data_IF_682589207570
#
_entry.id   IF_682589207570
#
_cell.length_a   1.000
_cell.length_b   1.000
_cell.length_c   1.000
_cell.angle_alpha   90.00
_cell.angle_beta   90.00
_cell.angle_gamma   90.00
#
_symmetry.space_group_name_H-M   'P 1'
#
loop_
_entity.id
_entity.type
_entity.pdbx_description
1 polymer ?
#
# COMPACT_ATOMS: atom_id res chain seq x y z
N UNK A 1 5.53 21.60 21.83
CA UNK A 1 4.82 21.05 20.45
C UNK A 1 5.37 21.58 19.60
N UNK A 2 6.22 20.56 18.77
CA UNK A 2 6.80 21.31 17.25
C UNK A 2 5.37 21.72 16.41
N UNK A 3 5.52 22.79 15.90
CA UNK A 3 4.25 23.52 14.55
C UNK A 3 5.33 23.82 13.34
N UNK A 4 4.77 22.91 12.41
CA UNK A 4 5.09 23.56 11.44
C UNK A 4 4.33 23.62 9.86
N UNK A 5 4.23 24.24 9.14
CA UNK A 5 3.55 24.50 7.87
C UNK A 5 4.29 24.66 6.83
N UNK A 6 3.91 24.09 5.51
CA UNK A 6 4.89 23.99 4.27
C UNK A 6 3.73 24.20 3.39
N UNK A 7 3.91 25.12 2.17
CA UNK A 7 2.73 25.13 0.97
C UNK A 7 3.55 24.73 -0.32
N UNK A 8 2.66 23.03 -0.84
CA UNK A 8 2.98 22.81 -2.09
C UNK A 8 2.21 22.31 -3.21
N UNK A 9 2.20 22.47 -4.45
CA UNK A 9 1.68 21.73 -5.20
C UNK A 9 1.76 20.33 -5.55
N UNK A 10 2.96 19.83 -4.82
CA UNK A 10 3.23 18.29 -5.32
C UNK A 10 2.19 17.27 -3.86
N UNK A 11 2.05 16.06 -4.43
CA UNK A 11 1.57 15.15 -3.54
C UNK A 11 2.32 14.86 -1.88
N UNK A 12 3.34 14.89 -2.24
CA UNK A 12 4.31 14.93 -1.27
C UNK A 12 4.71 16.06 -0.47
N UNK A 13 5.47 15.72 0.53
CA UNK A 13 5.96 16.47 1.74
C UNK A 13 7.43 15.77 2.31
N UNK A 14 8.06 16.58 2.22
CA UNK A 14 9.00 15.77 3.20
C UNK A 14 9.21 16.93 4.79
N UNK A 15 9.48 17.03 5.83
CA UNK A 15 9.34 17.44 7.38
C UNK A 15 10.80 18.34 6.88
N UNK A 16 10.54 19.33 7.05
CA UNK A 16 12.28 20.35 6.82
C UNK A 16 12.28 21.50 8.35
N UNK A 17 11.36 20.80 8.61
CA UNK A 17 11.68 22.01 10.47
C UNK A 17 12.83 21.67 10.95
N UNK A 18 13.26 23.20 11.22
CA UNK A 18 14.50 23.47 12.82
C UNK A 18 14.48 21.91 13.51
N UNK A 19 13.58 22.19 14.15
CA UNK A 19 13.23 21.38 15.40
C UNK A 19 13.07 19.51 15.07
N UNK A 20 13.95 18.77 15.58
CA UNK A 20 14.10 17.23 15.48
C UNK A 20 12.61 17.01 16.04
N UNK A 21 11.49 15.91 15.24
CA UNK A 21 10.79 15.11 15.97
C UNK A 21 11.24 14.26 16.86
N UNK A 22 10.36 14.12 17.74
CA UNK A 22 10.63 13.24 18.90
C UNK A 22 10.58 11.71 19.46
N UNK A 23 11.21 10.91 19.50
CA UNK A 23 11.11 9.59 19.38
C UNK A 23 9.56 9.31 20.34
N UNK A 24 8.68 8.54 19.86
CA UNK A 24 7.64 7.81 20.61
C UNK A 24 6.35 9.04 20.85
N UNK A 25 6.56 10.07 20.07
CA UNK A 25 5.80 11.19 19.87
C UNK A 25 4.78 10.55 18.59
N UNK A 26 3.31 11.38 18.71
CA UNK A 26 2.38 11.10 17.84
C UNK A 26 1.92 12.82 17.26
N UNK A 27 2.33 12.93 15.81
CA UNK A 27 2.52 13.84 15.64
C UNK A 27 0.89 14.13 14.32
N UNK A 28 0.35 15.07 14.72
CA UNK A 28 -0.80 15.60 13.72
C UNK A 28 -0.28 16.15 12.50
N UNK A 29 -0.86 15.67 11.46
CA UNK A 29 -1.12 15.90 9.75
C UNK A 29 -2.02 17.02 9.49
N UNK A 30 -2.26 18.06 9.09
CA UNK A 30 -3.61 18.63 8.83
C UNK A 30 -2.96 19.75 6.86
N UNK A 31 -3.68 18.90 6.49
CA UNK A 31 -4.01 19.66 4.60
C UNK A 31 -4.78 20.19 4.54
N UNK A 32 -4.75 21.48 4.19
CA UNK A 32 -5.79 22.16 3.48
C UNK A 32 -5.30 22.78 1.84
N UNK A 33 -6.14 22.81 1.65
CA UNK A 33 -6.69 23.31 0.14
C UNK A 33 -6.71 24.90 0.11
N UNK A 34 -6.23 25.36 -1.02
CA UNK A 34 -5.98 26.85 -1.43
C UNK A 34 -7.75 27.03 -1.85
N UNK A 35 -8.27 26.31 -2.05
CA UNK A 35 -10.48 26.50 -1.79
C UNK A 35 -10.83 26.11 -0.35
N UNK A 36 -9.50 26.26 0.83
CA UNK A 36 -10.12 26.54 2.46
C UNK A 36 -10.96 25.01 2.79
N UNK A 37 -10.83 23.82 1.69
CA UNK A 37 -11.08 22.27 2.38
C UNK A 37 -9.85 21.87 3.08
N UNK A 38 -10.62 21.31 4.48
CA UNK A 38 -9.42 20.83 5.38
C UNK A 38 -9.85 19.37 5.65
N UNK A 39 -8.82 18.60 6.08
CA UNK A 39 -8.29 17.14 6.04
C UNK A 39 -9.25 16.85 7.84
N UNK A 40 -9.33 18.23 8.53
CA UNK A 40 -9.80 17.63 9.82
C UNK A 40 -11.44 17.45 9.50
N UNK A 41 -12.10 17.84 8.52
CA UNK A 41 -13.85 17.46 8.32
C UNK A 41 -13.57 16.22 7.62
N UNK A 42 -12.54 15.40 7.44
CA UNK A 42 -12.60 14.29 7.29
C UNK A 42 -12.18 13.06 8.16
N UNK A 43 -11.31 13.69 8.90
CA UNK A 43 -10.95 12.78 10.49
C UNK A 43 -9.65 13.64 11.05
N UNK A 44 -8.83 12.06 11.61
CA UNK A 44 -7.83 12.78 12.64
C UNK A 44 -6.83 12.32 11.63
N UNK A 45 -5.83 12.25 11.11
CA UNK A 45 -4.66 12.30 10.35
C UNK A 45 -3.22 12.60 10.95
N UNK A 46 -2.03 11.62 10.54
CA UNK A 46 -0.97 12.14 11.79
C UNK A 46 -0.06 10.56 11.34
N UNK A 47 0.87 11.09 11.69
CA UNK A 47 2.29 9.82 11.90
C UNK A 47 2.74 9.38 13.52
N UNK A 48 3.56 8.58 13.95
CA UNK A 48 4.29 8.58 14.79
C UNK A 48 5.77 8.23 14.67
N UNK A 49 6.46 8.57 15.60
CA UNK A 49 7.62 8.81 15.16
C UNK A 49 8.16 7.20 16.53
N UNK A 50 8.87 6.25 15.97
CA UNK A 50 9.29 4.93 16.89
C UNK A 50 10.04 5.67 17.77
N UNK A 51 9.39 5.00 19.23
CA UNK A 51 10.43 4.97 20.48
C UNK A 51 11.86 4.40 20.15
N UNK A 52 13.07 5.57 20.60
CA UNK A 52 14.26 4.71 20.63
C UNK A 52 14.47 3.25 20.51
N UNK A 53 14.07 2.43 21.61
CA UNK A 53 14.13 0.90 21.87
C UNK A 53 13.58 0.30 20.23
N UNK A 54 12.20 0.75 20.03
CA UNK A 54 11.79 0.07 18.54
C UNK A 54 12.13 0.33 17.63
N UNK A 55 13.18 1.40 17.45
CA UNK A 55 13.83 1.81 15.98
C UNK A 55 14.90 1.20 16.15
N UNK A 56 15.97 0.52 17.61
CA UNK A 56 17.09 -0.02 17.25
C UNK A 56 16.60 -1.94 17.20
N UNK A 57 15.27 -2.13 17.71
CA UNK A 57 15.06 -3.48 17.36
C UNK A 57 14.88 -3.54 15.89
N UNK A 58 13.97 -2.23 15.47
CA UNK A 58 13.49 -2.52 13.44
C UNK A 58 15.18 -2.52 12.78
N UNK A 59 16.17 -1.66 12.89
CA UNK A 59 17.20 -1.83 12.41
C UNK A 59 18.23 -3.07 12.57
N UNK A 60 18.10 -3.54 13.90
CA UNK A 60 18.42 -4.47 14.18
C UNK A 60 18.28 -5.75 13.11
N UNK A 61 16.73 -5.90 13.27
CA UNK A 61 15.88 -6.97 12.24
C UNK A 61 16.73 -6.59 10.79
N UNK A 62 16.47 -5.49 10.09
CA UNK A 62 16.78 -5.29 8.94
C UNK A 62 18.05 -5.54 8.76
N UNK A 63 19.01 -5.26 9.51
CA UNK A 63 20.74 -5.49 9.55
C UNK A 63 20.47 -7.28 9.45
N UNK A 64 19.71 -7.83 9.83
CA UNK A 64 19.63 -9.48 10.17
C UNK A 64 19.60 -9.80 8.84
N UNK A 65 18.29 -9.36 7.74
CA UNK A 65 17.44 -9.50 7.14
C UNK A 65 18.73 -9.57 5.86
N UNK A 66 19.42 -8.56 5.61
CA UNK A 66 20.61 -8.33 4.48
C UNK A 66 21.96 -8.92 4.93
N UNK A 67 21.91 -9.20 5.80
CA UNK A 67 23.45 -10.59 6.44
C UNK A 67 22.39 -12.14 5.96
N UNK A 68 21.83 -12.23 5.52
CA UNK A 68 20.91 -13.35 5.08
C UNK A 68 20.99 -13.52 3.65
N UNK A 69 21.46 -12.31 2.54
CA UNK A 69 22.40 -12.71 1.40
C UNK A 69 21.13 -12.65 0.65
N UNK A 70 20.01 -12.59 0.94
CA UNK A 70 18.79 -12.84 -0.35
C UNK A 70 18.73 -12.57 -1.67
N UNK A 71 18.07 -12.96 -2.60
CA UNK A 71 17.66 -12.61 -3.52
C UNK A 71 17.19 -10.88 -3.66
N UNK A 72 17.54 -10.40 -4.26
CA UNK A 72 17.18 -8.81 -4.48
C UNK A 72 15.59 -8.77 -4.21
N UNK A 73 14.45 -9.43 -4.80
CA UNK A 73 13.17 -9.49 -4.52
C UNK A 73 12.98 -9.89 -3.50
N UNK A 74 13.66 -10.94 -2.85
CA UNK A 74 12.82 -11.63 -1.53
C UNK A 74 13.46 -10.49 -0.30
N UNK A 75 14.53 -10.20 -0.14
CA UNK A 75 15.36 -8.74 0.53
C UNK A 75 14.30 -7.63 0.83
N UNK A 76 13.97 -7.22 -0.85
CA UNK A 76 13.30 -6.12 -0.68
C UNK A 76 11.69 -6.41 0.29
N UNK A 77 11.51 -7.55 -0.25
CA UNK A 77 9.77 -7.77 0.37
C UNK A 77 10.06 -8.23 1.95
N UNK A 78 11.22 -9.14 2.27
CA UNK A 78 11.29 -8.98 3.87
C UNK A 78 11.43 -7.74 4.40
N UNK A 79 12.26 -6.83 4.18
CA UNK A 79 12.88 -5.35 4.71
C UNK A 79 11.59 -4.25 4.37
N UNK A 80 10.58 -4.76 3.35
CA UNK A 80 9.27 -3.97 3.36
C UNK A 80 8.00 -4.50 4.08
N UNK A 81 8.05 -5.69 4.58
CA UNK A 81 7.14 -6.52 4.96
C UNK A 81 7.80 -5.62 7.34
N UNK A 82 8.97 -5.99 7.21
CA UNK A 82 9.29 -5.58 8.93
C UNK A 82 8.65 -4.21 8.79
N UNK A 83 8.95 -2.57 7.89
CA UNK A 83 8.60 -1.81 7.95
C UNK A 83 7.43 -1.69 7.98
N UNK A 84 6.70 -2.27 7.29
CA UNK A 84 5.09 -1.97 7.07
C UNK A 84 4.34 -2.68 8.87
N UNK A 85 5.07 -3.73 9.34
CA UNK A 85 4.44 -4.28 10.53
C UNK A 85 4.73 -3.42 11.73
N UNK A 86 5.85 -2.54 11.46
CA UNK A 86 6.16 -1.58 12.18
C UNK A 86 5.62 0.08 11.89
N UNK A 87 4.61 0.24 10.99
CA UNK A 87 4.34 1.22 10.70
C UNK A 87 5.14 2.59 10.25
N UNK A 88 5.71 1.35 9.01
CA UNK A 88 6.68 2.71 8.64
C UNK A 88 6.50 2.87 7.30
N UNK A 89 5.29 2.77 6.90
CA UNK A 89 5.02 2.27 5.46
C UNK A 89 5.44 3.23 4.24
N UNK A 90 5.94 4.56 4.97
CA UNK A 90 7.04 5.73 3.77
C UNK A 90 8.37 4.79 3.87
N UNK A 91 8.36 4.14 4.61
CA UNK A 91 9.74 3.41 4.20
C UNK A 91 9.52 2.48 3.10
N UNK A 92 8.70 1.57 3.72
CA UNK A 92 8.27 0.50 3.11
C UNK A 92 8.04 0.94 1.31
N UNK A 93 7.33 2.11 1.22
CA UNK A 93 7.41 1.93 -0.06
C UNK A 93 8.36 2.42 -0.93
N UNK A 94 8.89 3.77 -0.17
CA UNK A 94 10.27 4.34 -0.63
C UNK A 94 11.50 3.29 -1.39
N UNK A 95 11.55 2.13 0.22
CA UNK A 95 12.62 0.93 -0.75
C UNK A 95 11.55 0.21 -2.17
N UNK A 96 10.50 -0.18 -1.86
CA UNK A 96 9.90 -0.80 -3.09
C UNK A 96 10.12 -0.33 -4.30
N UNK A 97 9.72 1.34 -4.22
CA UNK A 97 9.62 1.83 -5.50
C UNK A 97 10.86 2.87 -6.33
N UNK A 98 12.61 2.69 -5.18
CA UNK A 98 14.01 2.46 -5.43
C UNK A 98 13.84 1.37 -6.28
N UNK A 99 13.87 0.27 -5.39
CA UNK A 99 13.88 -1.15 -5.83
C UNK A 99 13.40 -1.57 -7.46
N UNK A 100 12.42 -1.17 -7.79
CA UNK A 100 11.54 -1.28 -8.88
C UNK A 100 12.16 -0.15 -10.15
N UNK A 101 12.38 1.18 -9.31
CA UNK A 101 13.12 2.04 -10.32
C UNK A 101 14.66 1.56 -10.76
N UNK A 102 15.25 0.60 -10.27
CA UNK A 102 16.50 -0.04 -10.32
C UNK A 102 16.46 -1.47 -10.83
N UNK A 103 15.09 -1.32 -11.48
CA UNK A 103 14.86 -2.80 -12.52
C UNK A 103 14.33 -3.71 -11.57
N UNK A 104 14.35 -3.61 -10.52
CA UNK A 104 13.71 -5.06 -10.22
C UNK A 104 12.40 -5.47 -10.75
N UNK A 105 12.33 -6.34 -11.75
CA UNK A 105 10.71 -6.59 -11.84
C UNK A 105 10.11 -8.25 -11.00
N UNK A 106 9.22 -7.81 -10.18
CA UNK A 106 8.32 -8.73 -9.50
C UNK A 106 7.32 -8.18 -9.05
N UNK A 107 6.46 -9.45 -9.55
CA UNK A 107 5.12 -9.84 -9.28
C UNK A 107 4.73 -8.92 -7.56
N UNK A 108 5.47 -10.18 -6.94
CA UNK A 108 4.96 -9.86 -5.52
C UNK A 108 5.41 -8.22 -5.03
N UNK A 109 6.42 -8.06 -5.40
CA UNK A 109 6.99 -6.43 -5.01
C UNK A 109 5.25 -5.55 -5.38
N UNK A 110 5.08 -5.33 -6.67
CA UNK A 110 3.92 -4.80 -6.97
C UNK A 110 2.46 -5.09 -6.54
N UNK A 111 2.75 -5.85 -6.50
CA UNK A 111 1.39 -6.46 -5.52
C UNK A 111 1.64 -5.80 -4.01
N UNK A 112 2.88 -6.45 -3.37
CA UNK A 112 2.87 -5.62 -1.48
C UNK A 112 2.70 -3.75 -1.89
N UNK A 113 3.41 -3.36 -2.83
CA UNK A 113 3.32 -2.17 -2.90
C UNK A 113 1.77 -1.55 -3.08
N UNK A 114 0.97 -2.20 -3.83
CA UNK A 114 -0.28 -1.54 -3.95
C UNK A 114 -1.00 -1.87 -2.76
N UNK A 115 -1.04 -3.08 -1.60
CA UNK A 115 -1.56 -3.28 -0.87
C UNK A 115 -0.75 -1.97 0.28
N UNK A 116 0.06 -1.84 0.31
CA UNK A 116 0.88 -0.71 1.03
C UNK A 116 -0.22 0.90 0.96
N UNK A 117 -0.12 1.07 -0.63
CA UNK A 117 -0.36 2.54 -0.61
C UNK A 117 -2.17 2.26 -0.80
N UNK A 118 -2.59 1.32 -0.89
CA UNK A 118 -4.40 1.21 -0.82
C UNK A 118 -4.46 1.17 0.78
N UNK A 119 -3.57 0.45 1.95
CA UNK A 119 -3.68 0.85 3.27
C UNK A 119 -3.06 2.13 3.88
N UNK A 120 -2.66 3.07 3.18
CA UNK A 120 -2.08 4.43 3.54
C UNK A 120 -2.92 5.50 2.73
N UNK A 121 -4.29 4.76 1.82
CA UNK A 121 -5.44 5.31 1.10
C UNK A 121 -4.73 5.82 -0.57
N UNK A 122 -3.61 5.90 -0.92
CA UNK A 122 -2.82 5.99 -2.36
C UNK A 122 -3.81 5.50 -2.78
N UNK A 123 -4.92 5.05 -3.09
CA UNK A 123 -5.99 4.05 -4.00
C UNK A 123 -5.35 4.68 -5.68
N UNK A 124 -5.58 5.69 -6.05
CA UNK A 124 -5.41 5.63 -7.41
C UNK A 124 -3.66 5.24 -7.61
N UNK A 125 -2.51 5.17 -6.99
CA UNK A 125 -1.26 4.69 -6.90
C UNK A 125 -1.40 3.21 -6.58
N UNK A 126 -1.82 2.61 -5.63
CA UNK A 126 -2.32 1.08 -5.86
C UNK A 126 -2.94 0.31 -6.51
N UNK A 127 -4.09 1.42 -7.62
CA UNK A 127 -4.71 0.70 -8.73
C UNK A 127 -3.24 0.47 -10.00
N UNK A 128 -2.15 1.30 -9.54
CA UNK A 128 -1.55 1.34 -10.74
C UNK A 128 -0.26 0.07 -10.60
N UNK A 129 -0.06 0.10 -9.32
CA UNK A 129 0.96 -0.97 -8.93
C UNK A 129 0.50 -2.28 -9.12
N UNK A 130 -1.30 -2.72 -8.31
CA UNK A 130 -2.12 -3.93 -8.86
C UNK A 130 -2.16 -4.46 -10.14
N UNK A 131 -2.06 -3.47 -11.24
CA UNK A 131 -2.57 -3.61 -12.59
C UNK A 131 -0.87 -4.18 -13.47
N UNK A 132 0.26 -3.79 -12.61
CA UNK A 132 1.49 -4.36 -13.35
C UNK A 132 1.50 -5.32 -12.76
N UNK A 133 1.16 -5.76 -11.26
CA UNK A 133 1.59 -7.01 -10.74
C UNK A 133 0.39 -7.89 -11.79
N UNK A 134 -0.68 -7.71 -12.13
CA UNK A 134 -2.03 -8.35 -12.72
C UNK A 134 -1.38 -8.71 -13.85
N UNK A 135 -0.61 -7.95 -14.91
CA UNK A 135 -0.21 -8.42 -15.92
C UNK A 135 0.86 -8.91 -15.98
N UNK A 136 1.92 -9.26 -14.95
CA UNK A 136 3.10 -9.75 -15.09
C UNK A 136 2.60 -11.70 -14.55
N UNK A 137 1.34 -11.29 -13.46
CA UNK A 137 1.08 -12.52 -12.72
C UNK A 137 0.09 -13.27 -14.02
N UNK A 138 -0.68 -12.44 -15.04
CA UNK A 138 -1.05 -13.31 -16.03
C UNK A 138 -0.25 -13.87 -16.96
N UNK A 139 0.67 -13.19 -17.52
CA UNK A 139 2.42 -13.56 -18.31
C UNK A 139 2.76 -14.91 -17.24
N UNK A 140 2.88 -15.07 -16.55
CA UNK A 140 3.43 -16.03 -15.54
C UNK A 140 2.51 -17.33 -15.30
N UNK A 141 1.42 -17.22 -15.48
CA UNK A 141 0.45 -17.79 -15.13
C UNK A 141 0.24 -18.72 -13.53
N UNK A 142 0.66 -17.21 -12.78
CA UNK A 142 0.37 -17.20 -11.36
C UNK A 142 -0.83 -16.62 -10.55
N UNK A 143 -1.91 -17.51 -10.68
CA UNK A 143 -3.64 -17.32 -10.50
C UNK A 143 -3.87 -17.52 -9.21
N UNK A 144 -2.85 -17.82 -8.00
CA UNK A 144 -2.95 -16.77 -6.90
C UNK A 144 -2.47 -15.37 -6.86
N UNK A 145 -1.76 -15.34 -6.98
CA UNK A 145 -1.43 -13.44 -7.44
C UNK A 145 -2.65 -12.86 -8.14
N UNK A 146 -3.10 -13.50 -9.36
CA UNK A 146 -4.39 -12.68 -9.82
C UNK A 146 -5.32 -12.24 -9.27
N UNK A 147 -5.76 -13.96 -8.75
CA UNK A 147 -6.68 -13.13 -7.73
C UNK A 147 -6.61 -11.97 -6.49
N UNK A 148 -5.67 -12.14 -6.02
CA UNK A 148 -5.52 -11.46 -4.69
C UNK A 148 -5.44 -9.99 -5.82
N UNK A 149 -4.48 -9.89 -6.47
CA UNK A 149 -4.50 -8.34 -7.13
C UNK A 149 -5.81 -8.21 -7.78
N UNK A 150 -6.53 -8.83 -8.24
CA UNK A 150 -8.20 -8.77 -8.69
C UNK A 150 -9.01 -8.28 -7.58
N UNK A 151 -8.66 -8.65 -6.59
CA UNK A 151 -9.74 -8.25 -5.37
C UNK A 151 -9.55 -6.74 -4.78
N UNK A 152 -7.72 -6.63 -4.69
CA UNK A 152 -6.87 -5.02 -4.49
C UNK A 152 -7.48 -4.10 -5.25
N UNK A 153 -8.01 -4.25 -6.83
CA UNK A 153 -8.58 -3.84 -7.92
C UNK A 153 -9.56 -3.06 -7.96
N UNK A 154 -10.63 -4.53 -7.45
CA UNK A 154 -11.85 -4.16 -7.18
C UNK A 154 -12.43 -3.27 -6.10
N UNK A 155 -11.30 -3.28 -4.62
CA UNK A 155 -11.97 -2.33 -3.43
C UNK A 155 -10.98 -1.25 -3.54
N UNK A 156 -9.94 -0.93 -4.80
CA UNK A 156 -9.55 0.21 -4.78
C UNK A 156 -10.43 0.92 -5.98
N UNK A 157 -10.85 0.29 -6.85
CA UNK A 157 -12.04 0.97 -8.02
C UNK A 157 -13.12 1.10 -7.06
N UNK A 158 -13.58 0.83 -5.79
CA UNK A 158 -14.81 0.95 -5.47
C UNK A 158 -14.70 2.26 -4.41
N UNK A 159 -13.47 2.66 -3.85
CA UNK A 159 -13.20 3.37 -3.07
C UNK A 159 -13.15 5.12 -4.14
N UNK A 160 -12.27 4.42 -5.15
CA UNK A 160 -12.41 5.94 -6.24
C UNK A 160 -13.56 6.18 -6.86
N UNK A 161 -14.83 5.28 -6.89
CA UNK A 161 -15.95 5.49 -7.15
C UNK A 161 -16.77 5.06 -8.67
N UNK A 162 -15.64 3.89 -8.98
CA UNK A 162 -15.45 3.63 -9.84
C UNK A 162 -16.53 1.75 -10.06
N UNK A 163 -17.58 2.10 -9.50
CA UNK A 163 -18.28 0.94 -9.23
C UNK A 163 -18.03 0.29 -10.36
N UNK A 164 -18.34 0.18 -11.74
CA UNK A 164 -18.49 -0.53 -12.41
C UNK A 164 -17.36 -1.32 -13.26
N UNK A 165 -16.06 -1.00 -12.47
CA UNK A 165 -14.74 -1.34 -12.87
C UNK A 165 -14.67 -1.96 -11.52
N UNK A 166 -14.89 -2.25 -10.46
CA UNK A 166 -14.97 -2.88 -9.38
C UNK A 166 -15.40 -3.75 -9.81
N UNK A 167 -16.97 -3.99 -10.20
CA UNK A 167 -17.75 -5.21 -10.91
C UNK A 167 -16.43 -6.01 -11.80
N UNK A 168 -16.55 -5.73 -12.84
CA UNK A 168 -15.81 -5.95 -13.59
C UNK A 168 -14.02 -6.93 -12.94
N UNK A 169 -13.12 -6.48 -11.99
CA UNK A 169 -12.36 -7.03 -11.53
C UNK A 169 -12.92 -8.07 -10.60
N UNK A 170 -14.03 -7.63 -9.65
CA UNK A 170 -14.35 -8.81 -9.02
C UNK A 170 -15.05 -10.33 -9.44
N UNK A 171 -15.94 -9.98 -10.99
CA UNK A 171 -16.00 -10.90 -11.74
C UNK A 171 -14.53 -11.93 -12.32
N UNK A 172 -13.67 -10.61 -13.16
CA UNK A 172 -12.54 -11.82 -13.29
C UNK A 172 -12.26 -12.40 -12.09
N UNK A 173 -12.05 -11.93 -10.35
CA UNK A 173 -11.24 -12.97 -9.23
C UNK A 173 -12.16 -13.73 -9.07
N UNK A 174 -13.32 -13.96 -9.21
CA UNK A 174 -14.29 -14.73 -8.96
C UNK A 174 -13.89 -16.32 -10.26
N UNK A 175 -13.64 -15.83 -11.62
CA UNK A 175 -13.45 -16.63 -12.51
C UNK A 175 -11.99 -18.04 -12.08
N UNK A 176 -11.11 -16.44 -11.77
CA UNK A 176 -9.65 -17.37 -11.28
C UNK A 176 -9.80 -18.22 -10.16
N UNK A 177 -10.64 -17.67 -8.83
CA UNK A 177 -10.48 -18.86 -7.42
C UNK A 177 -11.72 -20.24 -8.27
N UNK A 178 -12.47 -19.79 -9.15
CA UNK A 178 -13.38 -20.58 -9.47
C UNK A 178 -12.18 -21.90 -10.15
N UNK A 179 -11.56 -21.35 -11.07
CA UNK A 179 -10.23 -22.36 -11.66
C UNK A 179 -9.51 -22.99 -10.99
N UNK A 180 -8.76 -22.30 -9.37
CA UNK A 180 -8.39 -22.67 -8.53
C UNK A 180 -9.20 -24.09 -7.63
N UNK A 181 -10.48 -23.87 -7.70
CA UNK A 181 -11.33 -24.88 -6.86
C UNK A 181 -11.66 -24.36 -5.91
N UNK A 182 -11.16 -22.62 -5.38
CA UNK A 182 -11.86 -22.10 -4.34
C UNK A 182 -13.28 -21.94 -4.32
N UNK A 183 -14.17 -22.31 -4.27
CA UNK A 183 -14.82 -21.93 -4.47
C UNK A 183 -16.16 -20.90 -2.75
N UNK A 184 -15.10 -21.17 -1.73
CA UNK A 184 -15.08 -19.94 -0.67
C UNK A 184 -15.08 -18.63 -1.28
N UNK A 185 -13.60 -18.43 -1.32
CA UNK A 185 -13.15 -16.84 -2.28
C UNK A 185 -13.90 -16.58 -3.03
N UNK A 186 -14.33 -17.51 -4.30
CA UNK A 186 -15.53 -17.03 -5.53
C UNK A 186 -16.79 -16.81 -4.97
N UNK A 187 -17.19 -17.62 -4.10
CA UNK A 187 -18.56 -16.84 -3.25
C UNK A 187 -18.18 -15.50 -2.56
N UNK A 188 -17.07 -14.96 -1.82
CA UNK A 188 -16.92 -13.77 -1.15
C UNK A 188 -17.26 -13.04 -1.93
N UNK A 189 -15.99 -13.01 -3.36
CA UNK A 189 -16.58 -11.97 -4.30
C UNK A 189 -17.76 -12.54 -5.04
N UNK A 190 -18.76 -12.92 -5.05
CA UNK A 190 -19.72 -12.53 -5.61
C UNK A 190 -20.83 -11.50 -4.60
N UNK A 191 -20.16 -12.31 -3.48
CA UNK A 191 -21.49 -11.37 -2.01
C UNK A 191 -20.78 -9.94 -2.24
N UNK A 192 -19.82 -9.66 -2.60
CA UNK A 192 -19.18 -8.12 -2.78
C UNK A 192 -20.01 -7.42 -3.67
N UNK A 193 -19.93 -7.99 -4.98
CA UNK A 193 -20.24 -7.70 -6.34
C UNK A 193 -21.90 -7.42 -5.71
N UNK A 194 -22.60 -8.08 -5.22
CA UNK A 194 -24.23 -8.48 -5.22
C UNK A 194 -24.46 -6.78 -4.39
N UNK A 195 -23.69 -6.98 -3.56
CA UNK A 195 -23.83 -5.39 -2.18
C UNK A 195 -23.07 -4.44 -2.81
N UNK A 196 -22.56 -4.35 -3.85
CA UNK A 196 -22.12 -3.44 -4.64
C UNK A 196 -23.76 -2.72 -5.82
N UNK A 197 -24.31 -3.45 -5.97
CA UNK A 197 -24.81 -3.72 -6.78
C UNK A 197 -26.46 -3.21 -6.37
N UNK A 198 -26.70 -3.42 -5.25
CA UNK A 198 -27.40 -3.06 -4.01
C UNK A 198 -27.36 -1.52 -3.25
N UNK A 199 -26.33 -0.94 -3.70
CA UNK A 199 -25.99 0.56 -3.27
C UNK A 199 -26.04 1.73 -4.35
#
# INVERSE_FOLDING_TARGET
WVKWTQETSATEIVYSGKQSLQPGARYWLIVKTDQGKSSKDEGSFGFSILGQEKAQEVRAAAEQIKQKQLSKPAEALALAHLYRSNDLNAEAINLLETALADGLESIRVYQLLGDIYQQVGLNRLARERYRQALELAKAAGDLDTQAQVLGGLAVTSGIIGQKNEAIAWLEQGKEVYQTLGDQVRAGQLEQQMVKILGS
#
